data_IF_307342601588
#
_entry.id   IF_307342601588
#
_cell.length_a   1.000
_cell.length_b   1.000
_cell.length_c   1.000
_cell.angle_alpha   90.00
_cell.angle_beta   90.00
_cell.angle_gamma   90.00
#
_symmetry.space_group_name_H-M   'P 1'
#
loop_
_entity.id
_entity.type
_entity.pdbx_description
1 polymer ?
#
# COMPACT_ATOMS: atom_id res chain seq x y z
N UNK A 1 -11.48 17.62 -9.50
CA UNK A 1 -12.39 18.51 -8.77
C UNK A 1 -12.93 18.02 -7.39
N UNK A 2 -13.03 17.10 -6.65
CA UNK A 2 -12.77 16.76 -5.36
C UNK A 2 -11.88 17.29 -4.48
N UNK A 3 -10.59 16.93 -4.55
CA UNK A 3 -9.90 18.03 -3.92
C UNK A 3 -10.11 19.28 -4.13
N UNK A 4 -10.37 20.14 -4.96
CA UNK A 4 -10.32 21.21 -5.85
C UNK A 4 -11.38 22.04 -4.63
N UNK A 5 -12.14 21.15 -4.26
CA UNK A 5 -13.79 21.61 -3.29
C UNK A 5 -12.83 21.03 -1.62
N UNK A 6 -11.82 20.30 -1.12
CA UNK A 6 -11.54 20.43 -0.05
C UNK A 6 -10.79 21.57 0.02
N UNK A 7 -9.82 21.91 -1.17
CA UNK A 7 -8.78 22.97 -0.89
C UNK A 7 -9.62 24.33 -0.87
N UNK A 8 -10.77 24.42 -1.85
CA UNK A 8 -11.49 25.36 -1.45
C UNK A 8 -11.93 25.89 -0.09
N UNK A 9 -12.47 24.60 0.30
CA UNK A 9 -13.26 24.82 2.05
C UNK A 9 -12.40 24.82 3.23
N UNK A 10 -11.08 24.19 2.70
CA UNK A 10 -10.06 24.33 3.73
C UNK A 10 -9.30 25.81 3.79
N UNK A 11 -9.34 27.10 2.66
CA UNK A 11 -9.55 28.19 2.46
C UNK A 11 -10.34 28.92 2.65
N UNK A 12 -11.89 28.90 2.80
CA UNK A 12 -12.66 29.83 2.93
C UNK A 12 -13.77 29.12 4.08
N UNK A 13 -13.28 28.28 4.85
CA UNK A 13 -14.46 28.26 5.82
C UNK A 13 -13.88 29.18 7.16
N UNK A 14 -15.20 29.24 7.80
CA UNK A 14 -14.96 30.22 8.72
C UNK A 14 -13.77 29.69 10.17
N UNK A 15 -13.05 30.03 11.24
CA UNK A 15 -12.24 29.03 11.81
C UNK A 15 -11.78 28.20 11.57
N UNK A 16 -11.04 28.38 10.17
CA UNK A 16 -10.53 27.05 9.69
C UNK A 16 -9.80 26.61 11.22
N UNK A 17 -8.78 27.44 11.83
CA UNK A 17 -7.90 26.59 13.25
C UNK A 17 -8.76 26.05 14.37
N UNK A 18 -9.96 26.26 14.24
CA UNK A 18 -10.97 25.66 14.98
C UNK A 18 -11.56 24.68 14.71
N UNK A 19 -11.75 24.10 13.37
CA UNK A 19 -11.83 23.26 13.03
C UNK A 19 -11.33 21.81 12.25
N UNK A 20 -12.03 21.41 12.41
CA UNK A 20 -11.36 19.53 11.58
C UNK A 20 -12.16 19.34 10.31
N UNK A 21 -11.24 19.39 9.09
CA UNK A 21 -11.80 18.90 7.90
C UNK A 21 -11.69 17.92 7.84
N UNK A 22 -12.84 16.73 8.10
CA UNK A 22 -12.46 15.12 7.70
C UNK A 22 -13.12 14.65 6.54
N UNK A 23 -12.77 13.89 5.79
CA UNK A 23 -13.28 13.69 4.75
C UNK A 23 -13.54 11.63 4.91
N UNK A 24 -14.87 11.43 4.27
CA UNK A 24 -15.38 10.09 4.50
C UNK A 24 -15.51 9.47 3.23
N UNK A 25 -14.59 9.20 2.54
CA UNK A 25 -14.97 8.67 1.05
C UNK A 25 -15.78 7.33 0.77
N UNK A 26 -16.62 7.09 0.28
CA UNK A 26 -16.84 5.59 -0.25
C UNK A 26 -16.03 5.17 -1.21
N UNK A 27 -15.97 3.79 -1.83
CA UNK A 27 -15.31 3.68 -2.85
C UNK A 27 -16.19 2.87 -4.32
N UNK A 28 -17.51 3.22 -4.58
CA UNK A 28 -18.56 3.42 -5.25
C UNK A 28 -17.74 2.65 -6.63
N UNK A 29 -16.92 3.86 -7.57
CA UNK A 29 -15.94 4.31 -8.30
C UNK A 29 -14.72 3.79 -8.26
N UNK A 30 -14.33 2.96 -7.43
CA UNK A 30 -13.01 2.36 -6.75
C UNK A 30 -11.71 3.41 -6.95
N UNK A 31 -12.46 4.70 -6.64
CA UNK A 31 -11.54 5.47 -6.66
C UNK A 31 -11.23 6.37 -4.91
N UNK A 32 -11.68 5.34 -3.78
CA UNK A 32 -11.72 5.88 -2.89
C UNK A 32 -10.64 6.51 -2.30
N UNK A 33 -9.08 5.49 -2.38
CA UNK A 33 -7.75 5.82 -2.17
C UNK A 33 -7.33 7.06 -2.69
N UNK A 34 -7.38 7.36 -4.03
CA UNK A 34 -7.04 8.33 -4.44
C UNK A 34 -7.90 9.62 -3.88
N UNK A 35 -8.82 9.35 -3.91
CA UNK A 35 -9.81 10.71 -3.60
C UNK A 35 -9.44 11.47 -2.20
N UNK A 36 -9.12 10.16 -1.05
CA UNK A 36 -8.33 10.43 0.18
C UNK A 36 -6.97 11.13 0.02
N UNK A 37 -6.30 10.43 -0.66
CA UNK A 37 -4.75 10.96 -0.48
C UNK A 37 -4.93 12.89 -1.42
N UNK A 38 -5.70 13.00 -2.39
CA UNK A 38 -6.10 13.94 -2.84
C UNK A 38 -6.63 15.28 -2.30
N UNK A 39 -7.46 14.69 -1.21
CA UNK A 39 -8.11 15.32 -0.26
C UNK A 39 -7.41 15.49 1.00
N UNK A 40 -6.20 15.19 1.21
CA UNK A 40 -5.71 15.14 2.01
C UNK A 40 -4.52 15.84 2.15
N UNK A 41 -3.96 16.20 0.76
CA UNK A 41 -3.14 17.21 0.02
C UNK A 41 -3.49 18.19 0.05
N UNK A 42 -5.24 17.97 -0.29
CA UNK A 42 -5.53 19.53 -0.20
C UNK A 42 -5.80 20.61 1.08
N UNK A 43 -5.50 19.84 1.89
CA UNK A 43 -5.50 20.76 3.27
C UNK A 43 -6.79 19.88 4.14
N UNK A 44 -7.42 18.58 3.62
CA UNK A 44 -8.03 18.13 4.92
C UNK A 44 -7.24 17.66 5.88
N UNK A 45 -7.81 17.61 7.35
CA UNK A 45 -7.29 17.52 8.40
C UNK A 45 -7.00 15.56 9.25
N UNK A 46 -8.24 15.01 8.94
CA UNK A 46 -8.28 13.93 9.29
C UNK A 46 -8.95 13.41 7.94
N UNK A 47 -9.01 11.57 7.52
CA UNK A 47 -9.69 10.73 6.61
C UNK A 47 -9.91 9.68 7.30
N UNK A 48 -11.44 9.57 7.26
CA UNK A 48 -11.99 8.45 8.21
C UNK A 48 -12.46 7.20 6.95
N UNK A 49 -12.20 5.47 7.08
CA UNK A 49 -12.47 4.68 6.25
C UNK A 49 -12.57 3.51 7.10
N UNK A 50 -12.11 2.59 6.69
CA UNK A 50 -12.18 0.98 7.33
C UNK A 50 -11.02 0.33 6.82
N UNK A 51 -10.58 -0.65 8.30
CA UNK A 51 -9.12 -1.46 7.79
C UNK A 51 -9.75 -2.41 6.41
N UNK A 52 -9.31 -2.84 5.34
CA UNK A 52 -9.31 -3.40 3.95
C UNK A 52 -10.77 -2.53 2.96
N UNK A 53 -10.83 -1.27 3.61
CA UNK A 53 -12.30 -1.13 2.90
C UNK A 53 -13.43 -1.48 3.45
N UNK A 54 -13.33 -2.29 3.80
CA UNK A 54 -14.61 -3.08 4.92
C UNK A 54 -15.93 -2.00 4.67
N UNK A 55 -17.23 -2.00 4.42
CA UNK A 55 -18.17 -1.13 4.67
C UNK A 55 -19.23 -1.20 3.53
N UNK A 56 -20.26 -0.23 3.85
CA UNK A 56 -21.18 -0.02 3.02
C UNK A 56 -21.26 -0.40 1.51
N UNK A 57 -21.99 -1.06 0.58
CA UNK A 57 -22.05 -1.16 -0.84
C UNK A 57 -20.87 -1.65 -1.89
N UNK A 58 -19.71 -0.95 -2.58
CA UNK A 58 -18.43 -1.27 -2.45
C UNK A 58 -17.54 -1.13 -0.97
N UNK A 59 -18.09 -0.15 -0.06
CA UNK A 59 -16.52 -0.02 0.75
C UNK A 59 -16.34 1.18 1.03
N UNK A 60 -15.53 1.41 2.00
CA UNK A 60 -14.97 2.68 2.45
C UNK A 60 -13.97 2.83 1.92
N UNK A 61 -12.86 4.07 1.71
CA UNK A 61 -11.50 3.67 1.67
C UNK A 61 -10.85 2.95 2.75
N UNK A 62 -9.84 2.32 1.92
CA UNK A 62 -8.87 1.09 2.86
C UNK A 62 -7.77 2.23 3.62
N UNK A 63 -8.01 2.12 4.88
CA UNK A 63 -7.09 2.68 5.67
C UNK A 63 -6.07 1.96 5.81
N UNK A 64 -5.98 0.72 5.74
CA UNK A 64 -4.67 0.03 5.17
C UNK A 64 -3.56 0.25 4.11
N UNK A 65 -4.26 0.49 2.87
CA UNK A 65 -3.20 0.74 2.04
C UNK A 65 -3.16 2.68 1.87
N UNK A 66 -4.60 2.99 2.39
CA UNK A 66 -4.02 4.56 2.84
C UNK A 66 -3.02 5.15 3.54
N UNK A 67 -2.87 4.32 4.66
CA UNK A 67 -1.61 4.29 5.59
C UNK A 67 -0.07 4.03 5.01
N UNK A 68 -0.23 2.86 4.61
CA UNK A 68 1.21 2.32 3.80
C UNK A 68 1.66 2.86 2.66
N UNK A 69 0.70 3.54 1.73
CA UNK A 69 0.84 4.66 0.74
C UNK A 69 1.34 5.63 1.53
N UNK A 70 1.41 6.19 2.40
CA UNK A 70 1.82 7.71 2.96
C UNK A 70 3.06 7.04 3.52
N UNK A 71 3.23 5.64 4.08
CA UNK A 71 4.48 5.33 4.53
C UNK A 71 5.58 5.27 3.70
N UNK A 72 5.13 4.74 2.25
CA UNK A 72 5.99 4.58 1.33
C UNK A 72 6.64 5.95 0.80
N UNK A 73 6.18 7.20 0.86
CA UNK A 73 6.00 8.62 0.53
C UNK A 73 6.56 9.26 1.71
N UNK A 74 6.95 9.02 2.64
CA UNK A 74 8.13 9.26 4.03
C UNK A 74 7.41 9.73 5.17
N UNK A 75 5.82 9.47 5.12
CA UNK A 75 4.87 10.26 5.60
C UNK A 75 4.30 9.04 6.88
N UNK A 76 5.07 9.19 7.89
CA UNK A 76 4.31 8.12 9.07
C UNK A 76 3.14 8.53 9.62
N UNK A 77 2.18 7.03 8.92
CA UNK A 77 0.71 7.57 9.53
C UNK A 77 0.40 7.47 10.98
N UNK A 78 1.42 7.25 11.70
CA UNK A 78 1.86 6.56 13.49
C UNK A 78 0.42 5.31 13.38
N UNK A 79 0.28 4.30 12.65
CA UNK A 79 -0.77 3.34 12.66
C UNK A 79 0.84 2.18 12.41
N UNK A 80 0.41 0.92 13.54
CA UNK A 80 1.70 0.09 13.52
C UNK A 80 0.41 -1.16 12.20
N UNK A 81 1.66 -1.53 11.51
CA UNK A 81 1.23 -2.58 10.13
C UNK A 81 2.27 -3.40 10.22
N UNK A 82 3.24 -3.46 11.34
CA UNK A 82 4.46 -4.95 10.84
C UNK A 82 4.04 -6.14 11.34
N UNK A 83 2.75 -6.38 11.89
CA UNK A 83 2.20 -7.48 11.20
C UNK A 83 0.93 -6.93 10.49
N UNK A 84 0.84 -7.12 9.57
CA UNK A 84 -0.53 -6.90 8.21
C UNK A 84 -1.21 -9.04 8.41
N UNK A 85 -0.97 -9.80 8.81
CA UNK A 85 -1.14 -11.51 8.54
C UNK A 85 -1.90 -10.81 9.99
N UNK A 86 -1.95 -10.42 10.95
CA UNK A 86 -2.58 -10.57 12.60
C UNK A 86 -4.15 -9.14 12.18
N UNK A 87 -3.56 -8.21 11.51
CA UNK A 87 -4.40 -7.18 11.12
C UNK A 87 -5.03 -7.74 10.52
N UNK A 88 -5.00 -8.66 9.54
CA UNK A 88 -6.19 -8.75 8.26
C UNK A 88 -6.75 -10.08 9.32
N UNK A 89 -5.92 -10.99 9.45
CA UNK A 89 -7.03 -12.50 10.61
C UNK A 89 -7.85 -11.69 11.61
N UNK A 90 -7.75 -10.69 12.16
CA UNK A 90 -8.74 -10.50 13.10
C UNK A 90 -9.51 -9.77 12.19
N UNK A 91 -9.85 -8.71 11.60
CA UNK A 91 -10.63 -7.82 10.31
C UNK A 91 -11.86 -9.25 9.93
N UNK A 92 -10.82 -10.43 9.42
CA UNK A 92 -11.63 -11.11 8.47
C UNK A 92 -12.44 -11.80 10.00
N UNK A 93 -12.21 -12.21 11.22
CA UNK A 93 -12.90 -12.82 12.63
C UNK A 93 -13.96 -11.94 12.89
N UNK A 94 -13.84 -10.69 12.78
CA UNK A 94 -14.78 -9.49 13.60
C UNK A 94 -15.73 -9.09 11.95
N UNK A 95 -15.57 -9.16 10.80
CA UNK A 95 -16.42 -9.02 9.80
C UNK A 95 -17.57 -10.59 9.21
N UNK A 96 -16.38 -11.93 9.58
CA UNK A 96 -16.91 -13.08 8.79
C UNK A 96 -16.62 -12.73 7.46
N UNK A 97 -15.85 -11.92 7.00
CA UNK A 97 -15.59 -11.43 5.34
C UNK A 97 -14.21 -11.70 5.32
N UNK A 98 -14.03 -12.42 4.10
CA UNK A 98 -12.47 -12.85 3.99
C UNK A 98 -12.03 -11.04 3.25
N UNK A 99 -10.56 -10.71 3.02
CA UNK A 99 -10.15 -10.21 2.84
C UNK A 99 -10.03 -10.64 1.29
N UNK A 100 -9.28 -9.82 0.57
CA UNK A 100 -9.20 -10.04 -1.31
C UNK A 100 -7.89 -10.68 -1.24
N UNK A 101 -7.47 -11.94 -2.17
CA UNK A 101 -5.97 -12.30 -2.49
C UNK A 101 -5.47 -11.22 -3.17
N UNK A 102 -5.63 -10.40 -3.65
CA UNK A 102 -5.46 -8.93 -4.42
C UNK A 102 -4.91 -7.62 -3.81
N UNK A 103 -5.62 -7.76 -2.71
CA UNK A 103 -5.76 -6.46 -1.92
C UNK A 103 -4.11 -5.75 -1.54
N UNK A 104 -4.35 -4.43 -2.00
CA UNK A 104 -2.87 -3.67 -1.89
C UNK A 104 -2.15 -4.28 -0.59
N UNK A 105 -1.30 -4.71 -0.28
CA UNK A 105 -0.22 -4.61 0.66
C UNK A 105 -0.46 -5.87 1.94
N UNK A 106 -2.02 -6.42 2.02
CA UNK A 106 -2.88 -7.19 2.64
C UNK A 106 -3.05 -8.74 2.11
N UNK A 107 -3.72 -8.40 0.76
CA UNK A 107 -3.19 -9.86 0.16
C UNK A 107 -2.81 -10.85 -0.30
N UNK A 108 -2.54 -12.35 -0.50
CA UNK A 108 -1.99 -13.52 -0.65
C UNK A 108 -0.91 -13.14 -1.45
N UNK A 109 -1.33 -12.60 -2.71
CA UNK A 109 -0.55 -12.80 -3.94
C UNK A 109 -0.16 -11.47 -3.97
N UNK A 110 -0.26 -10.50 -3.21
CA UNK A 110 0.62 -8.87 -3.38
C UNK A 110 1.97 -8.71 -3.29
N UNK A 111 2.57 -10.23 -2.99
CA UNK A 111 3.91 -9.96 -2.57
C UNK A 111 4.52 -11.44 -3.47
N UNK A 112 4.09 -11.36 -4.86
CA UNK A 112 3.96 -13.12 -5.28
C UNK A 112 4.54 -12.53 -7.06
N UNK A 113 5.29 -13.15 -7.77
CA UNK A 113 5.44 -12.66 -8.87
C UNK A 113 5.80 -14.33 -9.39
N UNK A 114 4.28 -14.42 -10.93
CA UNK A 114 4.73 -15.99 -11.58
C UNK A 114 5.43 -15.26 -12.64
N UNK A 115 5.97 -14.17 -12.96
CA UNK A 115 6.56 -14.24 -14.75
C UNK A 115 8.08 -14.21 -14.52
N UNK A 116 9.06 -14.97 -15.26
CA UNK A 116 10.39 -14.88 -15.02
C UNK A 116 10.81 -13.57 -15.36
N UNK A 117 10.24 -12.94 -16.09
CA UNK A 117 11.25 -11.39 -16.18
C UNK A 117 11.16 -10.27 -14.79
N UNK A 118 9.57 -10.85 -13.99
CA UNK A 118 9.30 -9.93 -13.29
C UNK A 118 10.13 -10.11 -12.18
N UNK A 119 10.19 -11.65 -11.43
CA UNK A 119 11.27 -12.09 -10.87
C UNK A 119 12.58 -12.19 -11.23
N UNK A 120 12.68 -11.58 -12.47
CA UNK A 120 14.30 -11.35 -12.78
C UNK A 120 14.44 -9.78 -12.10
N UNK A 121 13.81 -8.75 -12.36
CA UNK A 121 13.78 -7.76 -12.23
C UNK A 121 13.73 -7.54 -10.47
N UNK A 122 12.52 -8.49 -9.99
CA UNK A 122 12.92 -7.91 -8.35
C UNK A 122 14.14 -8.36 -7.84
N UNK A 123 15.13 -9.83 -8.11
CA UNK A 123 16.00 -10.07 -8.05
C UNK A 123 16.86 -9.16 -8.31
N UNK A 124 16.97 -8.67 -9.45
CA UNK A 124 18.42 -7.38 -9.82
C UNK A 124 18.29 -6.42 -8.76
N UNK A 125 16.39 -5.84 -8.42
CA UNK A 125 16.52 -4.78 -7.19
C UNK A 125 16.97 -4.87 -6.17
N UNK A 126 16.79 -6.13 -5.84
CA UNK A 126 17.38 -7.14 -4.56
C UNK A 126 18.97 -6.85 -4.64
N UNK A 127 20.02 -7.15 -5.41
CA UNK A 127 20.93 -7.08 -5.33
C UNK A 127 21.25 -5.45 -5.67
N UNK A 128 20.72 -4.84 -6.62
CA UNK A 128 21.02 -3.36 -6.26
C UNK A 128 20.85 -2.76 -5.24
N UNK A 129 20.04 -2.80 -4.29
CA UNK A 129 20.16 -2.38 -3.16
C UNK A 129 21.02 -2.56 -2.52
N UNK A 130 21.20 -4.02 -1.98
CA UNK A 130 22.54 -4.61 -1.23
C UNK A 130 23.65 -4.04 -1.94
N UNK A 131 23.99 -3.45 -3.31
CA UNK A 131 24.88 -3.27 -3.63
C UNK A 131 25.31 -1.56 -2.99
N UNK A 132 24.28 -1.04 -3.07
CA UNK A 132 23.97 0.34 -2.24
C UNK A 132 24.48 0.78 -1.04
N UNK A 133 23.73 -0.82 -0.41
CA UNK A 133 24.23 -0.64 1.05
C UNK A 133 25.61 -0.51 1.10
N UNK A 134 25.73 -1.75 0.73
CA UNK A 134 27.51 -1.46 1.14
C UNK A 134 28.63 -0.73 0.42
N UNK A 135 28.19 0.08 -0.77
CA UNK A 135 28.84 1.06 -1.15
C UNK A 135 28.89 2.35 -0.28
N UNK A 136 27.71 2.64 0.65
CA UNK A 136 27.05 3.35 1.58
C UNK A 136 27.73 3.34 2.96
N UNK A 137 28.01 1.98 2.86
CA UNK A 137 28.68 1.52 4.80
C UNK A 137 27.15 1.48 5.37
N UNK A 138 26.03 1.51 4.92
CA UNK A 138 24.81 1.29 5.90
C UNK A 138 24.22 0.02 5.92
N UNK A 139 23.24 -0.08 6.92
CA UNK A 139 22.19 -1.29 6.76
C UNK A 139 21.24 -1.47 5.59
N UNK A 140 21.03 -1.93 5.36
CA UNK A 140 20.01 -2.30 3.94
C UNK A 140 18.83 -1.88 4.31
N UNK A 141 18.40 -1.62 5.26
CA UNK A 141 17.09 -1.15 6.20
C UNK A 141 16.83 0.36 6.28
N UNK A 142 18.20 1.04 5.79
CA UNK A 142 18.82 2.44 5.74
C UNK A 142 18.98 3.17 4.11
N UNK A 143 18.93 2.07 3.51
CA UNK A 143 18.52 2.56 1.77
C UNK A 143 17.12 2.65 1.21
N UNK A 144 17.13 3.78 0.64
CA UNK A 144 15.84 4.11 -0.11
C UNK A 144 15.48 2.67 -0.94
N UNK A 145 13.78 2.67 -0.53
CA UNK A 145 13.47 1.39 -1.30
C UNK A 145 13.20 1.51 -2.58
N UNK A 146 13.94 0.84 -3.39
CA UNK A 146 13.76 0.93 -5.22
C UNK A 146 13.61 -0.68 -5.98
N UNK A 147 13.08 -1.24 -5.11
CA UNK A 147 12.93 -3.16 -5.67
C UNK A 147 11.81 -2.78 -6.44
N UNK A 148 11.53 -3.09 -8.03
CA UNK A 148 10.80 -3.01 -9.06
C UNK A 148 9.43 -3.46 -8.23
N UNK A 149 8.15 -3.44 -9.00
CA UNK A 149 6.97 -3.95 -8.35
C UNK A 149 6.73 -4.08 -6.67
N UNK A 150 7.79 -3.95 -6.04
CA UNK A 150 7.75 -4.40 -4.56
C UNK A 150 7.07 -2.79 -4.36
N UNK A 151 6.02 -2.42 -4.10
CA UNK A 151 5.90 -0.82 -3.56
C UNK A 151 6.71 -0.67 -2.52
N UNK A 152 6.78 -1.25 -1.52
CA UNK A 152 7.63 -1.16 -0.05
C UNK A 152 8.26 -2.93 0.26
N UNK A 153 9.26 -3.15 0.99
CA UNK A 153 9.95 -3.99 1.98
C UNK A 153 8.68 -4.69 2.21
N UNK A 154 8.58 -6.32 2.02
CA UNK A 154 7.46 -6.76 2.55
C UNK A 154 7.75 -7.27 4.15
N UNK A 155 8.66 -7.36 4.37
CA UNK A 155 9.17 -7.52 5.89
C UNK A 155 9.19 -6.24 6.56
N UNK A 156 8.83 -5.08 6.68
CA UNK A 156 8.49 -4.00 7.09
C UNK A 156 6.80 -4.21 7.64
N UNK A 157 6.19 -5.18 6.83
CA UNK A 157 4.87 -5.36 7.17
C UNK A 157 4.58 -6.97 7.77
N UNK A 158 5.85 -7.53 7.99
CA UNK A 158 5.65 -8.58 8.43
C UNK A 158 4.98 -9.78 7.18
N UNK A 159 5.72 -9.45 5.77
CA UNK A 159 5.79 -10.45 4.60
C UNK A 159 7.27 -10.90 4.45
N UNK A 160 7.38 -11.68 3.62
CA UNK A 160 7.93 -11.71 2.51
C UNK A 160 7.68 -11.71 0.84
N UNK A 161 9.03 -11.51 0.23
CA UNK A 161 8.55 -11.99 -1.69
C UNK A 161 8.76 -13.44 -1.40
N UNK A 162 8.03 -13.98 -2.40
CA UNK A 162 7.53 -15.41 -3.05
C UNK A 162 7.78 -15.30 -4.54
N UNK A 163 8.64 -16.10 -5.09
CA UNK A 163 8.84 -16.20 -5.83
C UNK A 163 7.95 -17.56 -6.49
N UNK A 164 7.28 -17.76 -6.88
CA UNK A 164 5.79 -18.90 -7.49
C UNK A 164 6.20 -19.38 -8.95
N UNK A 165 7.46 -20.03 -8.83
CA UNK A 165 7.80 -20.68 -10.51
C UNK A 165 6.70 -21.72 -10.78
N UNK A 166 6.44 -21.32 -11.89
CA UNK A 166 5.06 -22.17 -12.32
C UNK A 166 5.83 -22.10 -14.33
N UNK A 167 6.29 -23.48 -14.35
CA UNK A 167 6.57 -24.01 -15.60
C UNK A 167 5.54 -24.18 -16.50
N UNK A 168 5.22 -23.63 -17.85
CA UNK A 168 4.27 -24.26 -18.80
C UNK A 168 4.33 -24.00 -20.06
N UNK A 169 3.97 -25.17 -21.32
CA UNK A 169 4.07 -24.52 -22.72
C UNK A 169 4.49 -23.04 -23.44
N UNK A 170 4.15 -22.24 -22.21
CA UNK A 170 4.45 -20.50 -22.82
C UNK A 170 5.47 -20.21 -21.52
N UNK A 171 6.04 -20.28 -21.02
CA UNK A 171 7.04 -19.91 -19.85
C UNK A 171 8.35 -19.87 -21.25
N UNK A 172 8.42 -18.12 -21.27
CA UNK A 172 9.60 -17.82 -21.55
C UNK A 172 11.34 -18.17 -20.95
N UNK A 173 11.97 -18.07 -21.67
CA UNK A 173 13.89 -18.72 -20.98
C UNK A 173 13.90 -18.51 -19.87
N UNK A 174 13.71 -17.53 -19.13
CA UNK A 174 14.21 -16.76 -17.62
C UNK A 174 13.06 -17.73 -16.74
N UNK A 175 11.73 -17.91 -17.00
CA UNK A 175 11.06 -18.13 -16.46
C UNK A 175 11.16 -19.83 -16.09
N UNK A 176 12.23 -20.66 -17.39
CA UNK A 176 12.44 -22.38 -17.36
C UNK A 176 13.86 -22.42 -16.40
N UNK A 177 15.00 -21.52 -16.73
CA UNK A 177 16.45 -20.83 -15.81
C UNK A 177 16.07 -20.56 -14.38
N UNK A 178 14.85 -20.47 -14.16
CA UNK A 178 15.24 -20.38 -12.26
C UNK A 178 15.09 -21.59 -11.85
#
# INVERSE_FOLDING_TARGET
VYADQVEWMSRNLAHRDATILSLHPHNDRGTSIATAELGFMAGADRIEGCLFGNGERTGNVDLVTLGLNMLTRGVDPQINFSDIREVRSTVEYCNQMPVTPRQPYGGDLVFTAFSGSHQDAINKGFDDLNAVAAREDKDVADVTWEVPYLPIDPKDIGRNYEAVIRVNSQSGKGGVAY
#
